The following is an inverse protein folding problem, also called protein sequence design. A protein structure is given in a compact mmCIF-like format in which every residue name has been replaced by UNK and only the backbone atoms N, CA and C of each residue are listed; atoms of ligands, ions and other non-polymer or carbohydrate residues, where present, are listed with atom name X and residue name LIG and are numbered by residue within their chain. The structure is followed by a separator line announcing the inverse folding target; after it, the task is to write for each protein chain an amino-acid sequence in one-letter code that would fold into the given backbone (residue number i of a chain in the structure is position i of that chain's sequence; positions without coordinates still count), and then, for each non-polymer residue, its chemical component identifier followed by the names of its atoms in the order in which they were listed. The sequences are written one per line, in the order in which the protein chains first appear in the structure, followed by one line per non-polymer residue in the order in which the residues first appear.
data_IF_318728809691
#
_entry.id   IF_318728809691
#
_cell.length_a   1.000
_cell.length_b   1.000
_cell.length_c   1.000
_cell.angle_alpha   90.00
_cell.angle_beta   90.00
_cell.angle_gamma   90.00
#
_symmetry.space_group_name_H-M   'P 1'
#
loop_
_entity.id
_entity.type
_entity.pdbx_description
1 polymer ?
#
# COMPACT_ATOMS: atom_id res chain seq x y z
N UNK A 1 -36.01 -3.65 -1.39
CA UNK A 1 -35.18 -3.05 -2.51
C UNK A 1 -33.77 -3.58 -2.15
N UNK A 2 -33.22 -4.82 -2.45
CA UNK A 2 -31.55 -5.26 -2.08
C UNK A 2 -30.88 -4.06 -3.05
N UNK A 3 -29.93 -3.31 -2.85
CA UNK A 3 -28.90 -2.58 -3.41
C UNK A 3 -27.79 -3.42 -3.48
N UNK A 4 -28.27 -4.23 -4.68
CA UNK A 4 -27.03 -5.62 -4.69
C UNK A 4 -25.64 -5.42 -5.51
N UNK A 5 -24.93 -3.67 -5.21
CA UNK A 5 -24.16 -3.54 -5.91
C UNK A 5 -22.79 -3.80 -4.73
N UNK A 6 -22.26 -5.14 -4.55
CA UNK A 6 -20.95 -5.39 -3.88
C UNK A 6 -20.40 -4.99 -4.85
N UNK A 7 -19.60 -3.97 -4.85
CA UNK A 7 -18.40 -3.35 -6.26
C UNK A 7 -16.90 -3.80 -5.68
N UNK A 8 -16.16 -4.44 -5.32
CA UNK A 8 -15.11 -4.69 -4.30
C UNK A 8 -14.38 -4.40 -5.85
N UNK A 9 -12.97 -3.37 -5.48
CA UNK A 9 -12.07 -2.77 -5.82
C UNK A 9 -10.71 -3.63 -5.08
N UNK A 10 -9.92 -4.28 -5.66
CA UNK A 10 -8.60 -5.09 -5.59
C UNK A 10 -7.36 -4.73 -5.84
N UNK A 11 -6.88 -3.98 -5.26
CA UNK A 11 -5.19 -3.59 -5.35
C UNK A 11 -3.96 -4.74 -5.16
N UNK A 12 -3.38 -4.78 -6.07
CA UNK A 12 -1.92 -5.35 -5.60
C UNK A 12 -1.22 -4.26 -5.26
N UNK A 13 0.31 -4.40 -4.60
CA UNK A 13 1.17 -3.74 -3.74
C UNK A 13 1.85 -3.00 -4.57
N UNK A 14 3.29 -3.85 -4.89
CA UNK A 14 4.22 -3.63 -5.68
C UNK A 14 3.68 -2.40 -6.88
N UNK A 15 4.62 -1.03 -6.80
CA UNK A 15 4.20 -0.88 -8.48
C UNK A 15 3.16 -0.66 -8.51
N UNK A 16 2.39 -0.68 -7.80
CA UNK A 16 0.57 0.03 -7.83
C UNK A 16 0.42 1.04 -6.74
N UNK A 17 0.25 0.37 -4.90
CA UNK A 17 0.45 1.28 -4.64
C UNK A 17 1.58 2.25 -4.18
N UNK A 18 2.93 1.77 -3.86
CA UNK A 18 4.25 1.93 -4.02
C UNK A 18 4.95 2.09 -4.55
N UNK A 19 5.92 2.71 -5.22
CA UNK A 19 7.16 2.70 -6.44
C UNK A 19 8.09 1.99 -5.81
N UNK A 20 8.55 1.39 -4.81
CA UNK A 20 9.25 -0.16 -4.25
C UNK A 20 9.06 -1.29 -4.62
N UNK A 21 9.66 -2.80 -4.45
CA UNK A 21 9.57 -3.98 -4.79
C UNK A 21 9.87 -4.18 -3.35
N UNK A 22 9.29 -4.70 -2.36
CA UNK A 22 9.44 -4.91 -0.93
C UNK A 22 10.36 -6.03 -0.89
N UNK A 23 10.56 -7.09 -1.74
CA UNK A 23 11.10 -8.28 -1.53
C UNK A 23 12.96 -8.07 -1.82
N UNK A 24 12.88 -7.04 -2.99
CA UNK A 24 14.05 -6.85 -3.88
C UNK A 24 14.68 -5.26 -3.39
N UNK A 25 13.83 -4.49 -3.04
CA UNK A 25 14.47 -3.18 -3.37
C UNK A 25 14.40 -1.90 -1.60
N UNK A 26 13.94 -2.80 -0.77
CA UNK A 26 14.09 -2.40 1.02
C UNK A 26 14.64 -3.43 1.48
N UNK A 27 15.21 -3.59 3.37
CA UNK A 27 15.10 -3.95 4.02
C UNK A 27 14.58 -4.06 5.14
N UNK A 28 13.27 -5.15 5.28
CA UNK A 28 12.82 -5.03 6.60
C UNK A 28 13.48 -4.82 8.03
N UNK A 29 12.81 -4.24 9.34
CA UNK A 29 11.43 -3.69 9.38
C UNK A 29 11.86 -2.28 9.11
N UNK A 30 10.43 -2.01 8.92
CA UNK A 30 10.21 -0.27 8.70
C UNK A 30 9.87 0.37 9.91
N UNK A 31 9.87 1.64 9.83
CA UNK A 31 9.75 2.79 11.21
C UNK A 31 9.63 4.05 10.15
N UNK A 32 8.62 4.77 10.92
CA UNK A 32 8.94 6.08 10.90
C UNK A 32 9.88 6.96 11.70
N UNK A 33 10.45 7.42 10.97
CA UNK A 33 11.46 8.34 11.65
C UNK A 33 11.11 9.70 12.11
N UNK A 34 11.53 10.46 12.82
CA UNK A 34 11.47 11.53 13.77
C UNK A 34 10.76 12.91 12.80
N UNK A 35 11.13 12.77 11.58
CA UNK A 35 11.30 13.96 10.25
C UNK A 35 9.53 12.85 10.02
N UNK A 36 9.10 11.95 10.32
CA UNK A 36 7.49 11.57 9.48
C UNK A 36 8.03 10.57 8.33
N UNK A 37 8.95 10.27 7.71
CA UNK A 37 9.26 9.43 6.97
C UNK A 37 8.99 8.02 7.48
N UNK A 38 8.39 7.00 5.99
CA UNK A 38 8.89 5.84 6.60
C UNK A 38 10.34 5.55 5.34
N UNK A 39 10.95 4.42 6.27
CA UNK A 39 12.10 3.80 6.27
C UNK A 39 12.56 2.78 6.63
N UNK A 40 13.56 2.29 5.68
CA UNK A 40 13.28 0.31 5.97
C UNK A 40 15.00 0.69 7.13
N UNK A 41 15.45 -0.65 7.02
CA UNK A 41 16.57 -0.79 8.38
C UNK A 41 17.39 -0.13 8.30
N UNK A 42 17.85 0.23 6.73
CA UNK A 42 19.02 0.94 6.68
C UNK A 42 19.20 2.31 6.24
N UNK A 43 17.57 3.12 6.84
CA UNK A 43 17.53 4.10 6.13
C UNK A 43 16.81 4.35 5.22
N UNK A 44 16.87 3.69 4.06
CA UNK A 44 16.42 4.33 2.80
C UNK A 44 14.91 4.59 2.72
N UNK A 45 14.55 5.63 2.27
CA UNK A 45 13.10 6.24 2.04
C UNK A 45 12.29 5.38 1.87
N UNK A 46 10.82 4.91 2.07
CA UNK A 46 10.21 4.01 1.60
C UNK A 46 8.62 4.67 1.14
N UNK A 47 8.19 5.26 -0.32
CA UNK A 47 6.86 6.29 -0.95
C UNK A 47 6.18 5.42 -1.16
N UNK A 48 5.31 5.61 -1.13
CA UNK A 48 3.92 5.89 -1.78
C UNK A 48 3.60 6.80 -3.28
N UNK A 49 2.74 6.47 -4.13
CA UNK A 49 2.12 7.24 -4.96
C UNK A 49 1.35 8.50 -4.35
N UNK A 50 1.96 9.79 -5.16
CA UNK A 50 1.41 10.92 -4.09
C UNK A 50 -0.17 10.84 -3.97
N UNK A 51 -0.80 10.48 -5.22
CA UNK A 51 -2.11 10.59 -5.71
C UNK A 51 -2.94 9.07 -4.51
N UNK A 52 -2.16 8.35 -4.02
CA UNK A 52 -2.30 6.86 -3.68
C UNK A 52 -3.75 7.41 -2.76
N UNK A 53 -3.46 8.00 -1.43
CA UNK A 53 -3.84 8.16 -0.49
C UNK A 53 -5.22 8.83 -0.67
N UNK A 54 -5.20 10.23 -1.93
CA UNK A 54 -6.08 10.56 -2.05
C UNK A 54 -7.61 9.07 -3.33
N UNK A 55 -7.16 8.40 -3.99
CA UNK A 55 -7.59 7.95 -4.61
C UNK A 55 -8.20 6.69 -3.79
N UNK A 56 -7.29 6.10 -2.30
CA UNK A 56 -7.89 5.84 -1.69
C UNK A 56 -9.09 6.11 -0.93
N UNK A 57 -8.86 7.10 -0.34
CA UNK A 57 -10.23 8.10 0.20
C UNK A 57 -11.23 8.27 -0.53
N UNK A 58 -11.37 8.70 -1.75
CA UNK A 58 -12.23 8.99 -2.76
C UNK A 58 -13.24 7.86 -2.89
N UNK A 59 -12.60 6.33 -3.03
CA UNK A 59 -12.87 4.83 -3.33
C UNK A 59 -13.75 4.54 -2.07
N UNK A 60 -13.32 4.69 -0.94
CA UNK A 60 -14.14 4.77 0.56
C UNK A 60 -15.30 5.50 0.56
N UNK A 61 -15.04 6.68 0.53
CA UNK A 61 -16.03 7.66 0.40
C UNK A 61 -17.14 7.35 -0.31
N UNK A 62 -16.90 6.84 -1.63
CA UNK A 62 -18.21 6.19 -2.77
C UNK A 62 -18.60 4.89 -2.54
N UNK A 63 -18.25 4.30 -1.02
CA UNK A 63 -18.80 3.32 -0.54
C UNK A 63 -18.21 1.65 -1.32
N UNK A 64 -16.93 2.01 -1.98
CA UNK A 64 -16.26 0.16 -2.69
C UNK A 64 -15.57 0.01 -1.26
N UNK A 65 -16.04 -1.86 -1.41
CA UNK A 65 -15.41 -2.83 -0.58
C UNK A 65 -13.67 -2.44 -0.87
N UNK A 66 -12.68 -2.18 0.11
CA UNK A 66 -11.27 -2.50 -0.49
C UNK A 66 -10.51 -3.26 -0.28
N UNK A 67 -10.34 -3.82 -1.41
CA UNK A 67 -9.52 -5.26 -1.13
C UNK A 67 -7.73 -5.05 -1.39
N UNK A 68 -6.87 -6.24 -1.28
CA UNK A 68 -5.25 -6.09 -1.30
C UNK A 68 -4.86 -7.44 -1.25
N UNK A 69 -4.53 -7.39 -2.87
CA UNK A 69 -4.00 -8.73 -3.24
C UNK A 69 -2.57 -8.68 -3.46
N UNK A 70 -1.60 -9.37 -3.15
CA UNK A 70 -0.37 -9.15 -3.32
C UNK A 70 0.25 -10.29 -3.24
N UNK A 71 1.07 -10.88 -4.60
CA UNK A 71 2.02 -11.75 -4.32
C UNK A 71 3.61 -12.02 -3.50
N UNK A 72 4.09 -11.15 -3.33
CA UNK A 72 5.18 -11.00 -2.12
C UNK A 72 4.98 -12.20 -0.95
N UNK A 73 6.06 -13.10 -0.90
CA UNK A 73 6.20 -14.08 -0.04
C UNK A 73 6.74 -13.03 1.02
N UNK A 74 6.41 -13.17 2.41
CA UNK A 74 7.29 -12.60 3.61
C UNK A 74 9.08 -12.73 3.38
N UNK A 75 9.21 -11.41 3.58
CA UNK A 75 10.88 -11.41 3.74
C UNK A 75 11.62 -12.18 4.74
N UNK A 76 12.77 -13.02 4.77
CA UNK A 76 13.40 -13.83 5.58
C UNK A 76 13.15 -12.70 6.61
N UNK A 77 12.40 -13.18 8.39
CA UNK A 77 12.81 -12.67 9.81
C UNK A 77 14.27 -13.36 9.97
#
# INVERSE_FOLDING_TARGET
MASNNLKMLVFDLDRTLWQVRLDKEVTPPFKRNSNGVVVDSCNCKIDYYPEVPQILQKLYDEEYTLGVASRISETKA
#
